data_IF_228170017021
#
_entry.id   IF_228170017021
#
_cell.length_a   1.000
_cell.length_b   1.000
_cell.length_c   1.000
_cell.angle_alpha   90.00
_cell.angle_beta   90.00
_cell.angle_gamma   90.00
#
_symmetry.space_group_name_H-M   'P 1'
#
loop_
_entity.id
_entity.type
_entity.pdbx_description
1 polymer ?
#
# COMPACT_ATOMS: atom_id res chain seq x y z
N UNK A 1 -4.42 -16.68 12.30
CA UNK A 1 -4.96 -15.84 12.35
C UNK A 1 -6.60 -15.97 12.24
N UNK A 2 -6.80 -16.76 10.89
CA UNK A 2 -8.26 -17.16 11.31
C UNK A 2 -9.50 -17.76 12.11
N UNK A 3 -8.24 -18.65 13.32
CA UNK A 3 -8.96 -18.93 14.70
C UNK A 3 -9.19 -17.67 15.47
N UNK A 4 -8.40 -16.61 15.28
CA UNK A 4 -8.07 -15.40 16.77
C UNK A 4 -9.31 -14.16 15.66
N UNK A 5 -9.29 -14.24 14.83
CA UNK A 5 -10.18 -12.92 14.28
C UNK A 5 -10.90 -13.44 12.91
N UNK A 6 -12.08 -14.49 13.34
CA UNK A 6 -12.75 -15.74 12.26
C UNK A 6 -14.15 -14.46 11.48
N UNK A 7 -13.96 -13.10 11.94
CA UNK A 7 -14.79 -12.28 11.40
C UNK A 7 -14.01 -11.43 10.60
N UNK A 8 -12.97 -11.12 10.59
CA UNK A 8 -12.27 -10.75 9.89
C UNK A 8 -11.49 -11.22 7.80
N UNK A 9 -11.50 -10.99 7.52
CA UNK A 9 -10.93 -11.12 5.68
C UNK A 9 -9.26 -9.93 5.41
N UNK A 10 -8.13 -11.25 5.45
CA UNK A 10 -7.12 -10.83 5.03
C UNK A 10 -6.95 -10.59 3.48
N UNK A 11 -6.36 -9.46 2.80
CA UNK A 11 -5.45 -9.77 1.59
C UNK A 11 -4.25 -9.59 1.30
N UNK A 12 -3.56 -9.67 0.94
CA UNK A 12 -2.08 -9.75 0.81
C UNK A 12 -1.37 -9.23 -0.80
N UNK A 13 -0.59 -8.25 -0.99
CA UNK A 13 -0.15 -8.09 -2.61
C UNK A 13 1.35 -8.10 -2.14
N UNK A 14 1.88 -8.71 -2.95
CA UNK A 14 3.51 -8.73 -2.83
C UNK A 14 4.26 -9.38 -4.07
N UNK A 15 4.97 -8.30 -4.74
CA UNK A 15 6.02 -9.18 -5.93
C UNK A 15 6.77 -10.24 -5.97
N UNK A 16 6.55 -10.56 -4.52
CA UNK A 16 8.02 -11.77 -3.85
C UNK A 16 7.26 -12.92 -3.42
N UNK A 17 7.37 -13.86 -4.14
CA UNK A 17 6.10 -14.71 -4.27
C UNK A 17 6.58 -15.91 -3.27
N UNK A 18 7.92 -16.35 -3.27
CA UNK A 18 8.42 -17.34 -2.68
C UNK A 18 7.99 -17.83 -1.11
N UNK A 19 8.27 -16.89 0.07
CA UNK A 19 7.56 -16.85 1.71
C UNK A 19 6.36 -16.88 1.65
N UNK A 20 6.03 -15.52 0.68
CA UNK A 20 4.51 -15.35 0.78
C UNK A 20 3.24 -15.77 0.80
N UNK A 21 3.52 -16.43 -0.67
CA UNK A 21 2.56 -17.45 -0.89
C UNK A 21 2.37 -18.83 0.02
N UNK A 22 3.41 -18.83 0.72
CA UNK A 22 3.44 -20.05 1.18
C UNK A 22 2.59 -19.74 2.55
N UNK A 23 2.88 -18.66 3.43
CA UNK A 23 2.81 -18.42 5.06
C UNK A 23 1.38 -17.44 4.75
N UNK A 24 1.16 -16.41 3.99
CA UNK A 24 -0.14 -15.21 4.22
C UNK A 24 -1.35 -16.23 3.61
N UNK A 25 -1.61 -17.90 3.22
CA UNK A 25 -2.63 -18.51 3.18
C UNK A 25 -3.44 -18.59 4.37
N UNK A 26 -2.15 -18.65 5.28
CA UNK A 26 -2.75 -18.98 7.09
C UNK A 26 -3.49 -17.71 7.43
N UNK A 27 -3.40 -16.45 6.85
CA UNK A 27 -4.08 -15.58 7.40
C UNK A 27 -4.96 -14.77 6.38
N UNK A 28 -5.29 -15.09 4.89
CA UNK A 28 -6.24 -14.53 3.71
C UNK A 28 -5.63 -14.68 2.84
N UNK A 29 -5.95 -13.93 1.74
CA UNK A 29 -6.08 -13.96 0.40
C UNK A 29 -4.41 -13.46 -0.51
N UNK A 30 -3.63 -13.73 -0.75
CA UNK A 30 -2.93 -13.66 -1.13
C UNK A 30 -2.73 -13.30 -2.77
N UNK A 31 -2.05 -12.13 -3.46
CA UNK A 31 -2.03 -12.09 -4.85
C UNK A 31 -0.40 -11.44 -4.86
N UNK A 32 0.81 -12.35 -6.05
CA UNK A 32 1.87 -12.09 -6.52
C UNK A 32 1.81 -11.22 -7.23
N UNK A 33 1.20 -10.08 -6.90
CA UNK A 33 1.64 -8.28 -7.72
C UNK A 33 2.17 -7.40 -7.18
N UNK A 34 2.84 -6.62 -8.03
CA UNK A 34 3.25 -5.04 -7.07
C UNK A 34 2.12 -4.30 -7.16
N UNK A 35 1.77 -3.89 -6.49
CA UNK A 35 0.57 -2.13 -5.99
C UNK A 35 1.35 -1.27 -6.00
N UNK A 36 0.53 0.18 -6.55
CA UNK A 36 1.48 1.23 -6.49
C UNK A 36 0.47 1.74 -7.39
N UNK A 37 1.21 3.85 -7.91
CA UNK A 37 0.32 4.35 -8.22
C UNK A 37 -0.33 4.17 -9.81
N UNK A 38 0.35 3.19 -10.41
CA UNK A 38 0.47 2.86 -11.99
C UNK A 38 -0.07 1.36 -12.42
N UNK A 39 -0.47 1.30 -13.76
CA UNK A 39 -0.80 -0.14 -14.22
C UNK A 39 0.71 -0.13 -15.26
N UNK A 40 1.50 -0.83 -15.20
CA UNK A 40 2.28 -1.17 -16.29
C UNK A 40 3.14 -2.74 -15.98
N UNK A 41 4.42 -2.55 -16.18
CA UNK A 41 5.23 -3.53 -16.73
C UNK A 41 6.75 -2.69 -15.69
N UNK A 42 7.03 -2.34 -14.73
CA UNK A 42 8.29 -1.64 -14.40
C UNK A 42 9.19 -2.21 -13.60
N UNK A 43 10.85 -1.98 -13.84
CA UNK A 43 11.79 -2.35 -13.33
C UNK A 43 11.98 -1.65 -11.92
N UNK A 44 11.83 -2.64 -10.77
CA UNK A 44 11.96 -2.74 -9.35
C UNK A 44 12.32 -3.30 -8.80
N UNK A 45 12.99 -2.69 -7.49
CA UNK A 45 14.50 -2.96 -6.94
C UNK A 45 13.30 -4.15 -5.47
N UNK A 46 13.47 -5.11 -5.84
CA UNK A 46 12.94 -6.25 -4.93
C UNK A 46 13.77 -7.36 -4.18
N UNK A 47 13.11 -7.31 -3.21
CA UNK A 47 14.31 -8.44 -1.87
C UNK A 47 13.50 -9.95 -1.94
N UNK A 48 14.42 -11.08 -2.74
CA UNK A 48 14.44 -12.32 -2.25
C UNK A 48 15.19 -12.25 -1.73
N UNK A 49 16.26 -13.11 -1.75
CA UNK A 49 17.50 -13.43 -0.94
C UNK A 49 18.24 -12.46 -0.99
N UNK A 50 18.41 -11.39 -1.54
CA UNK A 50 19.11 -10.40 -2.39
C UNK A 50 18.00 -9.29 -2.98
N UNK A 51 18.62 -7.98 -2.97
CA UNK A 51 17.79 -6.70 -3.68
C UNK A 51 18.43 -7.06 -5.05
N UNK A 52 17.13 -7.00 -5.96
CA UNK A 52 17.79 -7.09 -7.51
C UNK A 52 16.16 -6.42 -8.22
N UNK A 53 17.44 -5.81 -9.53
CA UNK A 53 16.17 -5.21 -10.49
C UNK A 53 15.61 -5.93 -11.20
N UNK A 54 13.93 -6.29 -10.83
CA UNK A 54 13.33 -7.51 -11.74
C UNK A 54 12.32 -6.58 -12.34
N UNK A 55 11.33 -7.03 -13.83
CA UNK A 55 10.23 -6.90 -14.19
C UNK A 55 9.24 -6.89 -12.95
N UNK A 56 8.16 -6.21 -12.93
CA UNK A 56 7.24 -6.68 -12.33
C UNK A 56 6.42 -5.93 -12.85
N UNK A 57 5.28 -6.59 -12.87
CA UNK A 57 3.65 -6.34 -12.89
C UNK A 57 3.10 -4.98 -12.10
N UNK A 58 2.79 -4.47 -12.34
CA UNK A 58 2.04 -3.25 -11.48
C UNK A 58 1.06 -3.11 -11.56
N UNK A 59 -0.11 -2.98 -10.56
CA UNK A 59 -1.33 -2.29 -10.63
C UNK A 59 -1.59 -1.31 -9.60
N UNK A 60 -2.05 -0.33 -10.45
CA UNK A 60 -2.84 1.11 -9.24
C UNK A 60 -3.61 0.27 -8.28
N UNK A 61 -3.15 1.00 -7.27
CA UNK A 61 -4.19 0.50 -6.09
C UNK A 61 -5.96 1.04 -5.69
N UNK A 62 -6.14 1.56 -6.86
CA UNK A 62 -7.55 1.91 -6.64
C UNK A 62 -8.44 0.21 -7.88
N UNK A 63 -7.79 0.39 -8.99
CA UNK A 63 -7.84 -0.98 -9.60
C UNK A 63 -7.93 -2.22 -8.40
N UNK A 64 -6.51 -2.10 -7.59
CA UNK A 64 -6.21 -3.84 -6.82
C UNK A 64 -7.61 -3.73 -5.83
N UNK A 65 -7.86 -2.77 -5.30
CA UNK A 65 -8.87 -3.21 -4.22
C UNK A 65 -10.53 -3.45 -4.68
N UNK A 66 -10.39 -2.43 -6.16
CA UNK A 66 -11.39 -2.45 -6.45
C UNK A 66 -11.98 -3.88 -7.24
N UNK A 67 -10.90 -4.42 -8.06
CA UNK A 67 -11.32 -5.49 -9.01
C UNK A 67 -10.64 -7.05 -8.16
N UNK A 68 -9.94 -6.75 -7.40
CA UNK A 68 -9.26 -7.76 -6.50
C UNK A 68 -9.50 -8.08 -5.21
N UNK A 69 -9.83 -6.74 -4.20
CA UNK A 69 -10.46 -7.18 -3.25
C UNK A 69 -11.59 -7.13 -2.99
N UNK A 70 -12.48 -6.17 -3.53
CA UNK A 70 -13.85 -6.36 -3.77
C UNK A 70 -14.67 -5.46 -2.78
N UNK A 71 -13.70 -5.11 -1.84
CA UNK A 71 -14.72 -4.28 -0.21
C UNK A 71 -14.92 -2.80 -0.81
N UNK A 72 -15.81 -1.92 -0.19
CA UNK A 72 -16.06 -0.69 -0.79
C UNK A 72 -15.41 -0.02 0.80
N UNK A 73 -15.59 -0.85 1.57
CA UNK A 73 -14.97 -0.19 3.16
C UNK A 73 -13.76 -1.26 3.91
N UNK A 74 -12.40 -0.19 3.80
CA UNK A 74 -11.43 -1.15 4.15
C UNK A 74 -10.97 -1.00 5.66
N UNK A 75 -11.20 -1.56 6.63
CA UNK A 75 -10.87 -1.22 8.14
C UNK A 75 -9.29 -0.64 8.19
N UNK A 76 -8.35 -1.52 8.08
CA UNK A 76 -6.82 -0.66 7.78
C UNK A 76 -6.13 -1.50 6.64
N UNK A 77 -5.28 -0.52 6.10
CA UNK A 77 -4.40 -0.95 5.25
C UNK A 77 -3.10 -0.76 5.69
N UNK A 78 -2.32 -1.47 5.53
CA UNK A 78 -0.93 -1.49 5.48
C UNK A 78 0.44 -1.67 4.03
N UNK A 79 0.81 -0.35 4.25
CA UNK A 79 1.62 0.13 2.99
C UNK A 79 3.28 -0.11 2.95
N UNK A 80 4.11 -0.55 2.80
CA UNK A 80 5.53 -1.00 2.31
C UNK A 80 6.05 -1.52 0.79
N UNK A 81 5.89 -0.37 0.06
CA UNK A 81 6.37 -0.15 -1.19
C UNK A 81 7.49 0.11 -1.74
N UNK A 82 8.63 0.15 -1.24
CA UNK A 82 9.98 0.69 -1.33
C UNK A 82 10.04 1.80 -2.58
N UNK A 83 9.61 3.33 -2.00
CA UNK A 83 10.15 4.05 -2.26
C UNK A 83 8.66 4.24 -3.16
N UNK A 84 7.51 3.44 -3.71
CA UNK A 84 6.56 3.39 -4.57
C UNK A 84 5.21 4.38 -3.93
N UNK A 85 5.51 5.05 -2.74
CA UNK A 85 4.59 5.44 -2.11
C UNK A 85 4.29 7.10 -2.65
N UNK A 86 5.39 7.99 -2.97
CA UNK A 86 5.18 8.91 -3.36
C UNK A 86 4.20 8.94 -4.47
N UNK A 87 3.96 8.67 -5.52
CA UNK A 87 3.03 8.90 -6.51
C UNK A 87 1.81 8.08 -5.73
N UNK A 88 1.81 7.56 -4.98
CA UNK A 88 0.40 6.82 -4.37
C UNK A 88 -0.25 7.71 -3.94
N UNK A 89 0.13 8.72 -2.91
CA UNK A 89 -0.05 9.31 -1.84
C UNK A 89 -1.63 9.84 -2.34
N UNK A 90 -1.53 10.55 -3.73
CA UNK A 90 -2.68 11.35 -3.71
C UNK A 90 -3.76 10.46 -4.15
N UNK A 91 -4.15 9.37 -4.38
CA UNK A 91 -4.87 8.58 -4.08
C UNK A 91 -6.02 8.53 -2.62
N UNK A 92 -5.35 9.15 -1.50
CA UNK A 92 -5.56 9.07 -0.31
C UNK A 92 -6.41 10.44 0.17
N UNK A 93 -6.31 11.41 -0.16
CA UNK A 93 -6.90 12.97 -0.68
C UNK A 93 -8.26 12.42 -0.71
N UNK A 94 -9.13 13.38 -0.40
CA UNK A 94 -10.79 13.94 -0.20
C UNK A 94 -11.22 13.46 -1.72
N UNK A 95 -10.71 14.04 -2.92
CA UNK A 95 -10.56 13.62 -4.17
C UNK A 95 -10.02 12.87 -5.41
N UNK A 96 -9.35 12.12 -4.33
CA UNK A 96 -8.07 11.26 -4.75
C UNK A 96 -9.46 9.89 -5.38
N UNK A 97 -8.23 9.26 -5.97
CA UNK A 97 -9.10 7.92 -6.79
C UNK A 97 -10.04 7.23 -5.66
N UNK A 98 -9.62 6.73 -4.65
CA UNK A 98 -9.96 5.64 -4.14
C UNK A 98 -11.63 6.22 -3.37
N UNK A 99 -11.52 7.23 -3.26
CA UNK A 99 -13.11 8.79 -2.93
C UNK A 99 -13.81 8.40 -4.20
N UNK A 100 -13.45 8.59 -5.48
CA UNK A 100 -14.20 8.93 -6.82
C UNK A 100 -14.45 6.97 -7.09
N UNK A 101 -13.62 6.53 -6.60
CA UNK A 101 -14.19 4.60 -6.56
C UNK A 101 -15.21 3.94 -5.42
N UNK A 102 -15.50 4.86 -4.43
CA UNK A 102 -16.54 5.00 -3.01
C UNK A 102 -15.82 3.87 -2.21
N UNK A 103 -14.33 3.88 -2.34
CA UNK A 103 -13.53 2.90 -1.63
C UNK A 103 -13.17 3.79 -0.60
N UNK A 104 -13.72 3.15 0.98
CA UNK A 104 -13.40 4.31 2.27
C UNK A 104 -12.35 3.59 2.86
N UNK A 105 -11.20 3.77 3.57
CA UNK A 105 -10.41 3.09 4.17
C UNK A 105 -10.59 3.78 5.38
N UNK A 106 -10.18 2.89 6.50
CA UNK A 106 -10.42 3.63 7.99
C UNK A 106 -9.28 4.40 8.95
N UNK A 107 -7.98 3.16 8.48
CA UNK A 107 -7.35 3.33 9.06
C UNK A 107 -5.73 3.21 7.86
N UNK A 108 -5.01 3.66 7.82
CA UNK A 108 -3.87 3.69 6.75
C UNK A 108 -2.29 3.56 7.58
N UNK A 109 -1.73 2.35 7.93
CA UNK A 109 0.07 2.50 7.95
C UNK A 109 0.62 2.97 7.12
N UNK A 110 1.48 3.38 6.84
CA UNK A 110 2.42 3.55 5.94
C UNK A 110 4.23 3.60 6.26
N UNK A 111 4.64 2.79 5.69
CA UNK A 111 6.30 3.31 5.68
C UNK A 111 6.57 4.24 4.85
N UNK A 112 6.77 5.62 4.84
CA UNK A 112 7.65 6.37 4.31
C UNK A 112 8.89 6.41 3.80
N UNK A 113 9.64 5.75 3.04
CA UNK A 113 10.79 6.05 2.93
C UNK A 113 12.11 7.26 2.82
N UNK A 114 13.32 7.16 2.86
CA UNK A 114 13.91 8.52 2.37
C UNK A 114 13.75 9.09 1.74
N UNK A 115 13.31 10.60 1.18
CA UNK A 115 13.07 10.86 -0.04
C UNK A 115 14.18 11.30 -0.74
N UNK A 116 14.05 11.59 -2.15
CA UNK A 116 15.42 12.40 -2.56
C UNK A 116 14.31 13.95 -2.87
N UNK A 117 14.71 14.97 -3.41
CA UNK A 117 14.17 16.31 -3.29
C UNK A 117 13.08 16.32 -3.63
N UNK A 118 12.68 15.58 -5.42
CA UNK A 118 11.72 15.84 -5.78
C UNK A 118 10.50 14.84 -4.94
N UNK A 119 10.12 13.65 -4.38
CA UNK A 119 9.91 13.08 -3.57
C UNK A 119 9.53 13.57 -2.06
N UNK A 120 10.31 14.45 -1.10
CA UNK A 120 9.95 15.76 -0.63
C UNK A 120 9.04 16.33 -0.82
N UNK A 121 9.54 17.23 -2.22
CA UNK A 121 8.37 18.25 -2.51
C UNK A 121 6.77 17.15 -2.47
N UNK A 122 6.82 16.07 -3.05
CA UNK A 122 5.39 15.25 -3.56
C UNK A 122 4.91 15.36 -1.99
N UNK A 123 5.46 14.96 -1.37
CA UNK A 123 4.89 14.47 0.42
C UNK A 123 4.65 15.68 1.36
N UNK A 124 5.31 16.80 0.77
CA UNK A 124 5.27 18.21 1.42
C UNK A 124 3.58 18.75 0.72
N UNK A 125 3.54 18.83 -0.57
CA UNK A 125 2.41 19.41 -1.33
C UNK A 125 1.04 17.95 -0.49
N UNK A 126 1.05 16.98 -0.64
CA UNK A 126 0.32 16.24 -0.52
C UNK A 126 -0.32 16.08 1.23
N UNK A 127 0.81 16.26 1.90
CA UNK A 127 1.00 16.56 3.63
C UNK A 127 0.03 18.03 3.58
N UNK A 128 0.25 19.22 2.87
CA UNK A 128 -0.61 20.63 3.05
C UNK A 128 -1.80 20.12 2.80
N UNK A 129 -2.25 19.28 1.55
CA UNK A 129 -3.52 19.32 1.28
C UNK A 129 -4.40 18.36 2.27
N UNK A 130 -3.98 17.50 2.32
CA UNK A 130 -4.55 16.52 3.94
C UNK A 130 -4.87 17.33 5.04
N UNK A 131 -4.13 18.24 5.57
CA UNK A 131 -4.31 19.46 6.83
C UNK A 131 -5.47 20.24 5.97
N UNK A 132 -5.62 20.19 5.06
CA UNK A 132 -6.89 21.38 4.87
C UNK A 132 -8.03 20.54 4.50
N UNK A 133 -8.15 19.15 3.97
CA UNK A 133 -9.09 18.43 4.31
C UNK A 133 -10.02 17.62 5.04
N UNK A 134 -8.62 18.04 6.57
CA UNK A 134 -9.52 17.70 7.77
C UNK A 134 -9.87 15.97 7.98
N UNK A 135 -9.47 15.28 6.83
CA UNK A 135 -9.78 14.04 6.67
C UNK A 135 -9.35 12.76 7.56
N UNK A 136 -7.67 13.46 7.65
CA UNK A 136 -6.78 12.68 8.41
C UNK A 136 -6.02 13.21 9.81
N UNK A 137 -6.19 12.34 10.50
CA UNK A 137 -5.27 12.51 11.58
C UNK A 137 -3.64 11.90 11.51
N UNK A 138 -2.65 12.92 11.23
CA UNK A 138 -1.34 12.40 10.79
C UNK A 138 -0.68 11.64 11.84
N UNK A 139 -0.55 10.83 12.34
CA UNK A 139 0.43 10.20 13.98
C UNK A 139 2.16 9.50 13.17
N UNK A 140 3.03 9.51 13.93
CA UNK A 140 4.29 9.73 13.32
C UNK A 140 4.63 8.57 14.30
N UNK A 141 4.76 7.50 14.15
CA UNK A 141 5.33 6.39 15.43
C UNK A 141 6.86 6.70 15.69
N UNK A 142 6.87 6.44 17.02
CA UNK A 142 8.46 6.60 17.46
C UNK A 142 9.07 5.36 17.45
N UNK A 143 8.56 4.08 17.13
CA UNK A 143 8.93 2.69 17.02
C UNK A 143 9.00 2.80 15.47
N UNK A 144 10.54 2.04 15.10
CA UNK A 144 10.53 1.65 13.73
C UNK A 144 9.79 0.58 13.57
N UNK A 145 8.34 0.64 12.64
CA UNK A 145 7.64 -0.50 12.23
C UNK A 145 7.71 -0.41 10.84
N UNK A 146 8.96 -0.83 10.63
CA UNK A 146 9.76 -0.63 9.04
C UNK A 146 9.95 -2.38 8.47
N UNK A 147 10.04 -2.40 7.42
CA UNK A 147 9.97 -3.62 6.86
C UNK A 147 9.15 -4.75 7.61
N UNK A 148 7.82 -4.43 7.62
CA UNK A 148 6.20 -5.14 8.25
C UNK A 148 6.31 -6.46 6.95
N UNK A 149 6.62 -7.30 7.28
CA UNK A 149 7.34 -8.54 6.62
C UNK A 149 6.04 -9.62 7.68
#
# INVERSE_FOLDING_TARGET
MQSAMPNCQFWGADPVNETNADIFPEVGKFYNIAVGAENGTFRSYVLEDIYRYQEVKYVDIATFLRNYVKRSVIDQIMIDIEHAEYPMLPFLLKDGQLARDSTVICQVNIEVHRPNAEQLKLFFDFYQQLMQEKQWTLMSASSIIGHLR
#
